data_IF_809750423777
#
_entry.id   IF_809750423777
#
_cell.length_a   1.000
_cell.length_b   1.000
_cell.length_c   1.000
_cell.angle_alpha   90.00
_cell.angle_beta   90.00
_cell.angle_gamma   90.00
#
_symmetry.space_group_name_H-M   'P 1'
#
loop_
_entity.id
_entity.type
_entity.pdbx_description
1 polymer ?
#
# COMPACT_ATOMS: atom_id res chain seq x y z
N UNK A 1 3.74 -0.03 11.23
CA UNK A 1 4.15 -0.98 11.65
C UNK A 1 5.68 -1.00 12.77
N UNK A 2 5.83 -1.31 13.44
CA UNK A 2 6.25 -1.01 14.96
C UNK A 2 7.16 -2.34 15.00
N UNK A 3 7.02 -3.41 14.29
CA UNK A 3 8.34 -4.51 14.47
C UNK A 3 8.51 -5.06 12.47
N UNK A 4 9.86 -5.56 13.09
CA UNK A 4 10.49 -6.09 11.84
C UNK A 4 9.70 -7.34 10.83
N UNK A 5 9.25 -8.20 12.23
CA UNK A 5 7.89 -9.37 11.59
C UNK A 5 7.02 -8.88 11.07
N UNK A 6 6.78 -7.56 11.21
CA UNK A 6 4.96 -6.88 10.82
C UNK A 6 5.73 -6.04 9.67
N UNK A 7 7.15 -5.63 9.07
CA UNK A 7 7.29 -5.04 8.03
C UNK A 7 7.53 -6.46 7.07
N UNK A 8 7.89 -6.89 7.46
CA UNK A 8 8.13 -8.28 6.29
C UNK A 8 6.49 -9.03 5.88
N UNK A 9 5.83 -9.00 6.56
CA UNK A 9 3.91 -9.35 6.55
C UNK A 9 3.28 -8.15 5.30
N UNK A 10 3.42 -7.00 5.97
CA UNK A 10 3.07 -6.27 5.23
C UNK A 10 3.39 -6.10 3.58
N UNK A 11 4.79 -5.91 3.38
CA UNK A 11 4.97 -5.96 1.94
C UNK A 11 4.92 -7.61 1.67
N UNK A 12 4.37 -8.35 2.50
CA UNK A 12 4.03 -10.02 1.46
C UNK A 12 2.88 -9.40 1.20
N UNK A 13 1.69 -8.78 2.26
CA UNK A 13 0.28 -8.83 1.51
C UNK A 13 0.52 -7.45 0.49
N UNK A 14 0.98 -6.45 0.38
CA UNK A 14 1.22 -5.49 -0.53
C UNK A 14 1.65 -5.43 -1.90
N UNK A 15 2.70 -6.87 -1.98
CA UNK A 15 3.00 -6.83 -3.51
C UNK A 15 2.03 -7.93 -4.24
N UNK A 16 1.33 -8.80 -3.64
CA UNK A 16 0.39 -9.14 -4.50
C UNK A 16 -0.70 -8.74 -4.56
N UNK A 17 -1.35 -7.93 -3.97
CA UNK A 17 -2.29 -6.84 -3.75
C UNK A 17 -2.26 -5.60 -5.01
N UNK A 18 -0.83 -5.42 -5.11
CA UNK A 18 -0.56 -4.25 -6.11
C UNK A 18 -0.36 -5.08 -7.66
N UNK A 19 0.26 -5.87 -7.39
CA UNK A 19 0.01 -7.06 -9.14
C UNK A 19 -1.33 -7.02 -9.38
N UNK A 20 -2.37 -7.82 -8.89
CA UNK A 20 -3.81 -7.57 -9.34
C UNK A 20 -4.02 -6.81 -9.50
N UNK A 21 -4.34 -5.70 -8.62
CA UNK A 21 -4.38 -4.29 -9.10
C UNK A 21 -3.72 -3.91 -10.37
N UNK A 22 -2.74 -3.74 -10.75
CA UNK A 22 -2.41 -3.63 -12.11
C UNK A 22 -2.42 -4.72 -13.51
N UNK A 23 -2.71 -5.95 -13.02
CA UNK A 23 -3.29 -7.28 -13.69
C UNK A 23 -4.67 -6.72 -14.17
N UNK A 24 -5.68 -6.47 -13.67
CA UNK A 24 -6.74 -6.27 -13.66
C UNK A 24 -7.16 -4.98 -14.45
N UNK A 25 -6.09 -3.98 -14.30
CA UNK A 25 -6.29 -2.63 -15.46
C UNK A 25 -6.67 -1.72 -14.72
N UNK A 26 -6.28 -1.68 -12.93
CA UNK A 26 -6.38 -0.63 -12.14
C UNK A 26 -5.19 -0.07 -12.37
N UNK A 27 -5.02 1.15 -11.62
CA UNK A 27 -4.39 2.01 -11.31
C UNK A 27 -3.63 2.39 -9.84
N UNK A 28 -2.78 2.24 -9.54
CA UNK A 28 -1.98 2.49 -8.09
C UNK A 28 -1.85 4.11 -7.90
N UNK A 29 -2.37 4.43 -6.75
CA UNK A 29 -2.01 6.15 -6.52
C UNK A 29 -0.79 6.10 -5.33
N UNK A 30 -0.12 6.68 -5.57
CA UNK A 30 1.00 7.26 -4.12
C UNK A 30 0.09 6.91 -2.65
N UNK A 31 -0.06 6.41 -1.70
CA UNK A 31 -1.00 6.43 -0.38
C UNK A 31 0.16 5.89 0.80
N UNK A 32 -0.16 6.70 1.78
CA UNK A 32 0.68 6.36 3.09
C UNK A 32 -0.40 5.11 3.68
N UNK A 33 -0.05 3.44 3.64
CA UNK A 33 -0.73 2.99 3.97
C UNK A 33 -0.65 2.17 5.96
N UNK A 34 -1.18 2.10 6.37
CA UNK A 34 -1.08 1.31 7.78
C UNK A 34 -1.21 0.08 7.71
N UNK A 35 -0.65 -0.84 8.44
CA UNK A 35 -0.74 -2.45 8.54
C UNK A 35 -1.28 -2.62 10.06
N UNK A 36 -2.62 -3.22 9.89
CA UNK A 36 -3.36 -3.33 10.50
C UNK A 36 -2.70 -5.65 11.34
N UNK A 37 -2.13 -5.79 12.26
CA UNK A 37 -1.57 -7.00 12.63
C UNK A 37 -2.45 -7.92 13.06
N UNK A 38 -3.43 -7.47 13.23
CA UNK A 38 -5.11 -8.34 13.72
C UNK A 38 -5.67 -9.00 12.84
N UNK A 39 -5.85 -8.05 11.74
CA UNK A 39 -6.59 -8.56 10.12
C UNK A 39 -5.81 -9.01 9.47
N UNK A 40 -4.55 -8.39 9.45
CA UNK A 40 -3.27 -9.08 8.26
C UNK A 40 -3.77 -8.40 7.16
N UNK A 41 -3.67 -7.16 6.88
CA UNK A 41 -4.42 -6.27 5.77
C UNK A 41 -3.53 -5.42 6.20
N UNK A 42 -3.25 -4.23 5.25
CA UNK A 42 -3.03 -2.56 5.07
C UNK A 42 -4.86 -1.76 4.46
N UNK A 43 -4.10 -0.87 5.34
CA UNK A 43 -5.28 0.28 5.19
C UNK A 43 -4.69 1.47 4.88
N UNK A 44 -5.34 1.99 3.87
CA UNK A 44 -4.93 3.59 4.06
C UNK A 44 -5.22 4.32 4.91
N UNK A 45 -4.23 5.27 5.04
CA UNK A 45 -3.89 6.26 6.49
C UNK A 45 -4.97 7.26 5.70
N UNK A 46 -6.05 7.81 6.10
CA UNK A 46 -6.61 9.33 5.45
C UNK A 46 -5.47 10.17 6.15
N UNK A 47 -4.68 10.55 6.52
CA UNK A 47 -3.57 12.07 6.36
C UNK A 47 -3.68 13.07 4.93
N UNK A 48 -4.44 13.77 4.58
CA UNK A 48 -4.41 14.79 3.75
C UNK A 48 -3.51 14.30 2.52
N UNK A 49 -4.27 14.75 1.60
CA UNK A 49 -4.31 14.77 0.02
C UNK A 49 -2.90 14.94 -0.07
N UNK A 50 -1.84 14.65 -0.73
CA UNK A 50 -0.93 14.85 -1.31
C UNK A 50 -0.32 14.39 -2.93
N UNK A 51 -0.74 15.28 -3.75
CA UNK A 51 -0.69 15.40 -5.03
C UNK A 51 -0.08 14.00 -5.98
N UNK A 52 -0.91 13.54 -7.07
CA UNK A 52 -0.34 13.27 -8.42
C UNK A 52 0.38 14.32 -8.77
N UNK A 53 2.02 13.03 -8.71
CA UNK A 53 2.94 13.98 -8.98
C UNK A 53 2.95 13.36 -10.33
N UNK A 54 3.25 14.09 -11.43
CA UNK A 54 3.33 13.60 -12.95
C UNK A 54 4.59 12.79 -12.76
N UNK A 55 4.90 11.52 -12.84
CA UNK A 55 6.09 10.63 -13.36
C UNK A 55 6.41 11.12 -14.67
N UNK A 56 7.71 11.67 -14.62
CA UNK A 56 8.40 11.77 -15.93
C UNK A 56 7.61 12.30 -17.06
N UNK A 57 8.27 13.65 -17.11
CA UNK A 57 8.64 14.19 -18.94
C UNK A 57 10.41 14.37 -18.98
#
# INVERSE_FOLDING_TARGET
MNTFSGVRRAINYEVPRQIETLESGGTLVQETRRWDDVAGITEVCDEGARARLPLFS
#
